data_IF_900438150143
#
_entry.id   IF_900438150143
#
_cell.length_a   1.000
_cell.length_b   1.000
_cell.length_c   1.000
_cell.angle_alpha   90.00
_cell.angle_beta   90.00
_cell.angle_gamma   90.00
#
_symmetry.space_group_name_H-M   'P 1'
#
loop_
_entity.id
_entity.type
_entity.pdbx_description
1 polymer ?
#
# COMPACT_ATOMS: atom_id res chain seq x y z
N UNK A 1 36.98 51.02 29.10
CA UNK A 1 37.40 52.21 28.52
C UNK A 1 36.89 51.34 26.87
N UNK A 2 35.70 51.55 26.47
CA UNK A 2 34.42 51.68 26.84
C UNK A 2 33.93 51.14 25.82
N UNK A 3 32.27 50.85 25.97
CA UNK A 3 30.91 50.81 26.24
C UNK A 3 30.51 51.45 24.87
N UNK A 4 29.96 50.94 23.94
CA UNK A 4 28.41 51.04 22.94
C UNK A 4 27.95 50.02 23.23
N UNK A 5 26.86 50.12 24.40
CA UNK A 5 25.75 49.69 24.84
C UNK A 5 25.08 51.43 25.06
N UNK A 6 23.96 50.83 24.46
CA UNK A 6 22.86 52.48 24.46
C UNK A 6 22.86 53.20 23.96
N UNK A 7 21.86 53.28 23.00
CA UNK A 7 20.66 54.17 22.78
C UNK A 7 19.37 53.48 22.21
N UNK A 8 19.22 52.68 22.26
CA UNK A 8 17.59 52.63 21.83
C UNK A 8 16.51 51.64 22.86
N UNK A 9 16.49 52.46 23.32
CA UNK A 9 14.95 52.42 24.89
C UNK A 9 14.38 53.53 24.74
N UNK A 10 13.33 53.62 23.69
CA UNK A 10 12.24 54.44 24.18
C UNK A 10 11.39 54.10 22.54
N UNK A 11 10.03 54.25 22.75
CA UNK A 11 8.88 54.09 22.08
C UNK A 11 8.43 52.22 21.73
N UNK A 12 8.64 51.75 22.90
CA UNK A 12 7.98 50.21 22.97
C UNK A 12 6.80 50.52 24.31
N UNK A 13 5.52 51.44 24.40
CA UNK A 13 4.83 51.28 24.79
C UNK A 13 3.55 52.72 24.16
N UNK A 14 2.27 52.21 23.81
CA UNK A 14 1.67 52.91 23.29
C UNK A 14 1.24 52.63 21.45
N UNK A 15 1.08 51.45 21.67
CA UNK A 15 0.08 50.48 20.41
C UNK A 15 -0.82 49.12 20.70
N UNK A 16 -0.67 49.34 22.33
CA UNK A 16 -1.75 47.70 22.74
C UNK A 16 -2.99 48.80 23.53
N UNK A 17 -4.15 49.14 22.32
CA UNK A 17 -5.35 49.61 22.55
C UNK A 17 -6.18 50.58 21.63
N UNK A 18 -6.94 50.37 21.39
CA UNK A 18 -8.17 50.86 19.85
C UNK A 18 -7.55 50.02 18.55
N UNK A 19 -8.08 48.49 18.50
CA UNK A 19 -8.83 48.11 17.69
C UNK A 19 -9.89 46.87 18.02
N UNK A 20 -10.44 47.38 18.69
CA UNK A 20 -11.60 47.00 18.99
C UNK A 20 -13.11 47.36 18.39
N UNK A 21 -14.07 47.04 17.88
CA UNK A 21 -15.38 47.38 17.38
C UNK A 21 -15.93 47.61 15.83
N UNK A 22 -15.41 46.23 14.75
CA UNK A 22 -16.28 46.35 13.83
C UNK A 22 -17.11 45.20 13.61
N UNK A 23 -18.64 45.18 13.87
CA UNK A 23 -19.25 44.17 14.13
C UNK A 23 -19.48 43.09 12.44
N UNK A 24 -18.47 43.08 11.47
CA UNK A 24 -18.50 42.42 10.20
C UNK A 24 -17.47 41.38 9.75
N UNK A 25 -17.50 40.22 10.72
CA UNK A 25 -17.04 39.10 10.21
C UNK A 25 -16.94 37.63 11.21
N UNK A 26 -18.25 37.90 12.03
CA UNK A 26 -18.16 36.77 13.37
C UNK A 26 -19.55 35.88 12.65
N UNK A 27 -19.35 34.99 11.07
CA UNK A 27 -20.30 34.77 10.57
C UNK A 27 -19.66 33.83 9.84
N UNK A 28 -18.00 33.47 9.34
CA UNK A 28 -17.24 32.61 8.64
C UNK A 28 -16.54 32.06 9.99
N UNK A 29 -16.84 31.29 10.69
CA UNK A 29 -16.03 30.09 11.37
C UNK A 29 -17.16 29.39 11.82
N UNK A 30 -18.25 28.95 11.42
CA UNK A 30 -19.15 27.54 11.65
C UNK A 30 -19.61 27.50 10.51
N UNK A 31 -18.52 26.39 9.48
CA UNK A 31 -19.09 25.29 8.28
C UNK A 31 -17.31 24.47 8.67
N UNK A 32 -17.96 23.17 8.60
CA UNK A 32 -17.51 22.04 8.55
C UNK A 32 -16.49 21.86 9.78
N UNK A 33 -16.43 21.47 10.57
CA UNK A 33 -16.11 20.61 11.46
C UNK A 33 -17.27 19.13 11.58
N UNK A 34 -17.76 18.72 10.91
CA UNK A 34 -18.65 17.63 10.69
C UNK A 34 -17.60 16.87 11.01
N UNK A 35 -17.57 16.71 12.60
CA UNK A 35 -17.15 15.36 13.45
C UNK A 35 -17.25 14.34 12.66
N UNK A 36 -16.23 13.76 12.45
CA UNK A 36 -16.82 12.28 11.67
C UNK A 36 -16.38 11.36 12.85
N UNK A 37 -17.72 11.35 13.48
CA UNK A 37 -17.83 9.67 14.47
C UNK A 37 -17.42 8.51 13.83
N UNK A 38 -16.22 7.79 13.84
CA UNK A 38 -15.83 6.82 13.35
C UNK A 38 -16.77 5.80 13.76
N UNK A 39 -17.92 5.59 13.85
CA UNK A 39 -18.68 4.25 15.11
C UNK A 39 -17.77 2.95 14.48
N UNK A 40 -17.06 2.32 15.56
CA UNK A 40 -16.13 1.48 15.09
C UNK A 40 -16.72 0.33 13.97
N UNK A 41 -16.92 0.23 12.84
CA UNK A 41 -17.66 -0.77 12.02
C UNK A 41 -17.30 -2.22 12.45
N UNK A 42 -18.78 -2.73 12.81
CA UNK A 42 -18.60 -4.24 13.30
C UNK A 42 -18.03 -5.18 12.04
N UNK A 43 -16.98 -5.41 11.07
CA UNK A 43 -16.67 -5.97 10.16
C UNK A 43 -17.02 -7.83 10.70
N UNK A 44 -17.29 -7.98 11.52
CA UNK A 44 -17.31 -9.59 12.30
C UNK A 44 -19.06 -9.54 11.50
N UNK A 45 -19.69 -9.05 11.13
CA UNK A 45 -21.11 -8.86 10.45
C UNK A 45 -20.90 -9.20 9.00
N UNK A 46 -19.55 -8.56 8.53
CA UNK A 46 -19.50 -9.23 7.44
C UNK A 46 -18.74 -10.60 6.63
N UNK A 47 -18.80 -11.15 8.10
CA UNK A 47 -18.15 -12.32 7.93
C UNK A 47 -18.51 -13.66 7.08
N UNK A 48 -19.45 -13.26 6.53
CA UNK A 48 -20.34 -14.77 5.79
C UNK A 48 -19.51 -14.86 4.57
N UNK A 49 -18.30 -14.67 4.14
CA UNK A 49 -17.38 -14.87 3.01
C UNK A 49 -16.48 -15.12 3.52
N UNK A 50 -15.62 -16.44 3.65
CA UNK A 50 -14.05 -16.80 3.84
C UNK A 50 -13.64 -15.97 2.88
N UNK A 51 -13.12 -14.63 3.14
CA UNK A 51 -11.98 -13.50 3.16
C UNK A 51 -10.78 -14.25 3.62
N UNK A 52 -9.57 -14.10 2.25
CA UNK A 52 -8.43 -14.17 2.76
C UNK A 52 -7.45 -12.77 2.20
N UNK A 53 -6.28 -12.46 3.07
CA UNK A 53 -5.81 -11.54 2.55
C UNK A 53 -4.06 -12.40 2.27
N UNK A 54 -3.58 -11.88 1.48
CA UNK A 54 -2.20 -12.69 0.93
C UNK A 54 -1.28 -11.75 1.30
N UNK A 55 -0.35 -11.94 2.11
CA UNK A 55 0.73 -10.95 2.17
C UNK A 55 2.05 -10.94 1.70
N UNK A 56 2.45 -10.11 1.32
CA UNK A 56 3.44 -9.88 -0.19
C UNK A 56 4.71 -10.18 0.65
N UNK A 57 5.48 -11.43 0.95
CA UNK A 57 6.66 -11.80 1.50
C UNK A 57 7.47 -11.49 0.35
N UNK A 58 7.48 -12.20 -1.07
CA UNK A 58 8.26 -12.29 -2.05
C UNK A 58 8.22 -10.76 -2.29
N UNK A 59 8.08 -9.67 -2.32
CA UNK A 59 7.74 -8.13 -2.34
C UNK A 59 8.95 -7.82 -1.43
N UNK A 60 8.99 -7.89 -0.21
CA UNK A 60 9.36 -7.70 1.28
C UNK A 60 10.81 -8.16 0.79
N UNK A 61 11.40 -9.34 0.23
CA UNK A 61 12.71 -9.68 -0.14
C UNK A 61 12.94 -8.94 -0.96
N UNK A 62 12.39 -8.37 -2.37
CA UNK A 62 12.64 -7.58 -3.04
C UNK A 62 13.05 -6.37 -2.51
N UNK A 63 11.90 -5.79 -1.87
CA UNK A 63 12.69 -4.52 -1.36
C UNK A 63 13.74 -4.43 -0.34
N UNK A 64 13.83 -5.42 0.23
CA UNK A 64 14.80 -5.71 1.12
C UNK A 64 16.31 -4.93 0.77
N UNK A 65 17.56 -4.67 1.72
CA UNK A 65 18.82 -4.21 1.25
C UNK A 65 19.35 -5.07 0.10
N UNK A 66 20.29 -4.22 -0.45
CA UNK A 66 20.85 -4.70 -1.33
C UNK A 66 19.61 -6.19 -2.29
N UNK A 67 18.64 -5.93 -2.60
CA UNK A 67 17.50 -5.82 -3.11
C UNK A 67 17.43 -5.19 -4.89
N UNK A 68 16.30 -5.67 -5.19
CA UNK A 68 15.93 -5.70 -6.72
C UNK A 68 16.10 -3.84 -7.20
N UNK A 69 16.07 -3.06 -6.65
CA UNK A 69 15.94 -1.69 -6.63
C UNK A 69 17.20 -0.84 -6.36
N UNK A 70 18.19 -1.71 -5.84
CA UNK A 70 19.70 -1.72 -6.01
C UNK A 70 20.39 -1.91 -7.34
N UNK A 71 19.55 -2.59 -7.96
CA UNK A 71 19.52 -3.33 -9.59
C UNK A 71 19.17 -2.19 -10.25
N UNK A 72 17.68 -1.38 -9.70
CA UNK A 72 17.41 -0.78 -11.03
C UNK A 72 18.04 0.65 -11.06
N UNK A 73 18.49 1.25 -9.68
CA UNK A 73 19.35 2.37 -9.16
C UNK A 73 20.71 1.86 -9.42
N UNK A 74 20.90 0.83 -10.20
CA UNK A 74 22.60 1.35 -10.68
C UNK A 74 23.48 1.13 -9.60
N UNK A 75 23.40 0.68 -8.39
CA UNK A 75 24.05 0.47 -7.38
C UNK A 75 24.73 -0.84 -7.21
N UNK A 76 24.26 -2.10 -7.70
CA UNK A 76 24.78 -3.19 -7.83
C UNK A 76 24.07 -3.69 -9.18
N UNK A 77 25.03 -4.92 -9.96
CA UNK A 77 24.68 -5.69 -10.88
C UNK A 77 23.43 -6.57 -10.76
N UNK A 78 23.97 -8.45 -11.62
CA UNK A 78 22.91 -9.19 -10.86
C UNK A 78 23.15 -9.61 -10.31
N UNK A 79 24.18 -9.30 -8.92
CA UNK A 79 24.06 -10.14 -7.82
C UNK A 79 22.98 -9.63 -6.60
N UNK A 80 22.32 -8.62 -7.38
CA UNK A 80 21.38 -7.86 -6.85
C UNK A 80 19.92 -8.62 -7.40
N UNK A 81 19.69 -8.83 -7.67
CA UNK A 81 18.79 -10.30 -8.80
C UNK A 81 18.55 -11.45 -7.87
N UNK A 82 19.25 -11.71 -7.10
CA UNK A 82 18.74 -12.99 -6.04
C UNK A 82 19.00 -12.69 -4.40
N UNK A 83 17.84 -12.04 -3.68
CA UNK A 83 17.83 -12.34 -2.56
C UNK A 83 17.55 -13.15 -1.61
N UNK A 84 17.86 -13.37 -0.44
CA UNK A 84 16.90 -14.18 0.88
C UNK A 84 15.56 -13.85 1.12
N UNK A 85 14.85 -14.38 1.47
CA UNK A 85 13.70 -14.37 1.90
C UNK A 85 13.24 -14.26 3.40
N UNK A 86 12.73 -13.16 3.29
CA UNK A 86 12.97 -13.08 5.15
C UNK A 86 12.71 -14.02 6.38
N UNK A 87 12.79 -13.86 7.11
CA UNK A 87 12.61 -15.17 8.27
C UNK A 87 11.22 -14.70 8.69
N UNK A 88 10.66 -13.53 8.81
CA UNK A 88 9.33 -12.61 9.17
C UNK A 88 9.09 -11.44 8.30
N UNK A 89 7.78 -11.55 8.02
CA UNK A 89 6.99 -10.68 7.50
C UNK A 89 7.13 -9.41 8.32
N UNK A 90 7.96 -8.03 7.82
CA UNK A 90 7.57 -7.09 9.14
C UNK A 90 6.60 -5.68 8.55
N UNK A 91 6.03 -5.73 7.77
CA UNK A 91 4.75 -5.09 7.53
C UNK A 91 5.02 -3.62 6.76
N UNK A 92 6.12 -3.50 6.47
CA UNK A 92 6.66 -2.03 5.81
C UNK A 92 5.50 -1.30 4.62
N UNK A 93 5.70 0.37 4.70
CA UNK A 93 4.91 1.42 4.26
C UNK A 93 4.76 0.57 2.79
N UNK A 94 6.10 0.10 2.36
CA UNK A 94 6.39 -0.24 0.52
C UNK A 94 5.45 -1.64 0.40
N UNK A 95 5.33 -2.29 1.44
CA UNK A 95 4.27 -3.99 1.38
C UNK A 95 3.15 -4.08 1.62
N UNK A 96 2.54 -3.01 2.08
CA UNK A 96 1.47 -2.74 2.85
C UNK A 96 1.30 -2.95 3.98
N UNK A 97 2.39 -2.02 4.88
CA UNK A 97 2.54 -2.60 6.23
C UNK A 97 1.09 -1.74 7.28
N UNK A 98 0.82 -0.73 6.37
CA UNK A 98 -0.27 0.33 6.77
C UNK A 98 -2.00 -0.52 7.11
N UNK A 99 -1.83 -0.86 6.02
CA UNK A 99 -3.33 -1.45 5.80
C UNK A 99 -2.82 -2.97 6.45
N UNK A 100 -2.19 -3.98 6.91
CA UNK A 100 -1.63 -5.32 7.32
C UNK A 100 -1.76 -4.85 8.81
N UNK A 101 -1.60 -3.36 9.39
CA UNK A 101 -1.99 -3.74 10.77
C UNK A 101 -4.03 -3.32 10.97
N UNK A 102 -4.49 -2.27 10.32
CA UNK A 102 -6.05 -2.30 10.46
C UNK A 102 -6.72 -3.69 10.20
N UNK A 103 -5.81 -4.93 9.41
CA UNK A 103 -6.64 -6.06 8.97
C UNK A 103 -6.25 -6.76 9.97
N UNK A 104 -4.93 -6.96 10.71
CA UNK A 104 -4.70 -7.42 11.89
C UNK A 104 -5.87 -6.98 13.54
N UNK A 105 -6.21 -5.81 13.52
CA UNK A 105 -6.71 -5.58 14.02
C UNK A 105 -8.42 -5.85 14.49
N UNK A 106 -8.45 -6.63 13.15
CA UNK A 106 -9.87 -7.03 12.65
C UNK A 106 -9.73 -8.67 12.96
N UNK A 107 -9.08 -9.28 13.27
CA UNK A 107 -8.71 -10.69 13.19
C UNK A 107 -8.92 -11.59 11.95
N UNK A 108 -8.82 -10.17 10.49
CA UNK A 108 -9.09 -10.86 9.05
C UNK A 108 -7.62 -12.51 8.80
N UNK A 109 -8.58 -13.67 8.49
CA UNK A 109 -7.57 -14.29 7.90
C UNK A 109 -6.48 -14.34 6.62
N UNK A 110 -5.59 -14.60 6.91
CA UNK A 110 -3.98 -14.64 5.91
C UNK A 110 -3.69 -15.95 5.68
N UNK A 111 -2.76 -15.57 4.41
CA UNK A 111 -2.11 -16.62 3.99
C UNK A 111 -0.54 -15.65 3.27
N UNK A 112 0.49 -16.32 3.59
CA UNK A 112 1.54 -15.80 2.76
C UNK A 112 1.80 -15.76 1.11
N UNK A 113 2.04 -15.26 0.32
CA UNK A 113 2.25 -15.27 -0.96
C UNK A 113 2.99 -16.61 -1.00
N UNK A 114 4.01 -17.23 -0.23
CA UNK A 114 5.11 -18.34 0.14
C UNK A 114 3.96 -19.43 -0.03
N UNK A 115 2.98 -19.35 0.73
CA UNK A 115 2.01 -20.37 0.95
C UNK A 115 1.29 -20.67 -0.45
N UNK A 116 0.84 -19.80 -0.97
CA UNK A 116 0.36 -19.49 -2.26
C UNK A 116 1.15 -20.10 -3.52
N UNK A 117 2.70 -19.92 -3.50
CA UNK A 117 3.38 -20.54 -4.55
C UNK A 117 3.54 -22.21 -4.13
N UNK A 118 3.70 -22.38 -2.98
CA UNK A 118 3.77 -24.11 -2.52
C UNK A 118 2.46 -24.87 -2.35
N UNK A 119 1.16 -24.00 -2.75
CA UNK A 119 -0.12 -24.63 -2.82
C UNK A 119 -0.80 -24.16 -3.18
N UNK A 120 -1.47 -23.52 -4.43
CA UNK A 120 -1.75 -22.59 -5.17
C UNK A 120 -3.67 -22.99 -4.83
N UNK A 121 -3.68 -24.24 -4.89
CA UNK A 121 -5.48 -24.28 -4.10
C UNK A 121 -6.18 -24.22 -2.68
N UNK A 122 -5.15 -23.30 -2.34
CA UNK A 122 -5.16 -23.15 -0.56
C UNK A 122 -6.06 -21.80 -1.01
N UNK A 123 -5.86 -21.27 -1.79
CA UNK A 123 -7.34 -19.99 -2.46
C UNK A 123 -8.48 -20.20 -2.67
N UNK A 124 -9.05 -21.70 -3.36
CA UNK A 124 -9.99 -22.22 -3.34
C UNK A 124 -10.71 -22.32 -1.96
N UNK A 125 -10.00 -22.43 -0.76
CA UNK A 125 -10.89 -22.39 0.46
C UNK A 125 -11.80 -20.84 0.62
N UNK A 126 -11.77 -20.25 0.08
CA UNK A 126 -11.81 -18.81 -0.09
C UNK A 126 -12.81 -17.99 -0.57
N UNK A 127 -13.63 -17.64 -0.86
CA UNK A 127 -14.51 -16.74 -1.35
C UNK A 127 -13.99 -15.49 -2.19
N UNK A 128 -13.46 -14.95 -1.33
CA UNK A 128 -12.74 -13.54 -1.39
C UNK A 128 -11.21 -13.88 -0.99
N UNK A 129 -10.67 -13.02 -2.28
CA UNK A 129 -8.90 -13.20 -1.79
C UNK A 129 -8.85 -11.62 -2.09
N UNK A 130 -8.27 -10.88 -1.01
CA UNK A 130 -7.83 -9.97 -1.08
C UNK A 130 -6.03 -9.65 -1.00
N UNK A 131 -5.58 -9.26 -2.31
CA UNK A 131 -4.24 -9.24 -2.32
C UNK A 131 -3.27 -7.60 -1.65
N UNK A 132 -2.55 -7.59 -0.71
CA UNK A 132 -1.56 -6.22 -0.85
C UNK A 132 -0.72 -5.66 -1.64
N UNK A 133 0.19 -5.27 -1.66
CA UNK A 133 1.41 -5.30 -2.63
C UNK A 133 2.18 -6.20 -3.16
N UNK A 134 1.17 -7.14 -3.22
CA UNK A 134 2.08 -8.18 -4.26
C UNK A 134 2.26 -8.35 -5.84
N UNK A 135 3.48 -7.14 -5.80
CA UNK A 135 4.41 -6.89 -6.94
C UNK A 135 4.76 -8.12 -7.78
N UNK A 136 5.77 -8.71 -7.15
CA UNK A 136 6.80 -9.69 -7.01
C UNK A 136 5.95 -10.80 -6.87
N UNK A 137 5.52 -11.47 -7.76
CA UNK A 137 5.05 -13.34 -7.76
C UNK A 137 5.88 -14.03 -7.82
N UNK A 138 5.58 -15.53 -8.43
CA UNK A 138 5.73 -16.53 -8.98
C UNK A 138 4.59 -16.84 -10.38
N UNK A 139 5.10 -17.54 -11.14
CA UNK A 139 4.05 -17.79 -12.35
C UNK A 139 2.85 -18.70 -11.62
N UNK A 140 3.45 -20.04 -10.43
CA UNK A 140 1.98 -20.16 -9.93
C UNK A 140 1.26 -19.25 -9.06
N UNK A 141 1.70 -18.40 -8.12
CA UNK A 141 0.86 -17.51 -7.86
C UNK A 141 0.13 -17.02 -8.38
N UNK A 142 1.27 -16.09 -9.95
CA UNK A 142 0.20 -15.32 -11.01
C UNK A 142 -1.20 -16.22 -11.57
N UNK A 143 -0.83 -17.36 -11.99
CA UNK A 143 -1.75 -18.61 -12.54
C UNK A 143 -2.82 -18.65 -11.18
N UNK A 144 -2.84 -18.84 -10.07
CA UNK A 144 -4.01 -18.94 -8.91
C UNK A 144 -4.31 -17.42 -8.79
N UNK A 145 -3.86 -16.84 -8.53
CA UNK A 145 -4.67 -15.31 -8.35
C UNK A 145 -5.50 -15.07 -9.25
N UNK A 146 -4.89 -14.98 -10.42
CA UNK A 146 -5.68 -14.78 -11.87
C UNK A 146 -7.04 -15.81 -12.34
N UNK A 147 -6.16 -16.70 -11.75
CA UNK A 147 -7.80 -17.49 -12.24
C UNK A 147 -9.05 -17.66 -10.54
N UNK A 148 -8.62 -17.30 -9.73
CA UNK A 148 -9.52 -17.07 -8.41
C UNK A 148 -10.92 -16.28 -9.06
N UNK A 149 -12.39 -16.32 -8.57
CA UNK A 149 -13.21 -15.55 -9.15
C UNK A 149 -13.69 -14.24 -8.83
N UNK A 150 -13.14 -14.13 -7.54
CA UNK A 150 -13.20 -13.10 -6.90
C UNK A 150 -11.70 -12.23 -5.95
N UNK A 151 -11.16 -11.22 -6.67
CA UNK A 151 -10.06 -11.21 -5.73
C UNK A 151 -10.32 -9.25 -6.16
N UNK A 152 -10.11 -8.86 -5.29
CA UNK A 152 -9.50 -7.38 -4.72
C UNK A 152 -7.85 -7.12 -4.83
N UNK A 153 -7.81 -6.53 -5.85
CA UNK A 153 -6.10 -6.00 -5.76
C UNK A 153 -6.26 -4.33 -5.11
N UNK A 154 -5.57 -4.64 -4.10
CA UNK A 154 -5.69 -3.33 -3.21
C UNK A 154 -4.65 -2.30 -3.28
N UNK A 155 -3.37 -2.48 -3.91
CA UNK A 155 -2.96 -1.87 -4.56
C UNK A 155 -1.97 -1.55 -5.90
N UNK A 156 -2.09 -0.52 -6.47
CA UNK A 156 -1.61 -0.59 -7.75
C UNK A 156 0.01 -1.51 -7.75
N UNK A 157 0.61 -1.65 -8.71
CA UNK A 157 1.44 -2.50 -9.33
C UNK A 157 1.49 -3.79 -9.15
N UNK A 158 0.05 -4.51 -8.55
CA UNK A 158 0.08 -5.66 -8.39
C UNK A 158 0.73 -6.91 -9.51
N UNK A 159 1.06 -7.71 -9.67
CA UNK A 159 1.10 -8.83 -10.11
C UNK A 159 2.39 -8.43 -11.67
N UNK A 160 3.14 -7.28 -10.92
CA UNK A 160 3.94 -6.66 -12.04
C UNK A 160 5.29 -7.56 -12.29
N UNK A 161 5.80 -7.78 -11.53
CA UNK A 161 7.08 -8.76 -11.97
C UNK A 161 7.19 -10.37 -11.37
N UNK A 162 7.78 -11.00 -12.25
CA UNK A 162 7.59 -12.35 -12.41
C UNK A 162 8.93 -12.84 -11.56
N UNK A 163 9.12 -13.43 -9.95
CA UNK A 163 10.10 -14.12 -9.62
C UNK A 163 10.28 -15.73 -9.59
N UNK A 164 11.77 -16.39 -9.69
CA UNK A 164 11.35 -17.44 -9.15
C UNK A 164 11.87 -18.00 -7.68
N UNK A 165 11.74 -19.06 -7.06
CA UNK A 165 12.06 -19.16 -5.97
C UNK A 165 12.77 -20.41 -5.46
N UNK A 166 13.88 -20.25 -4.81
CA UNK A 166 14.61 -21.71 -4.28
C UNK A 166 14.16 -21.45 -2.50
N UNK A 167 13.61 -22.65 -2.67
CA UNK A 167 13.13 -22.73 -0.85
C UNK A 167 14.16 -23.92 -0.29
N UNK A 168 15.61 -24.85 -0.69
CA UNK A 168 16.33 -25.10 -0.37
C UNK A 168 17.46 -23.85 -0.34
N UNK A 169 17.59 -22.92 -0.63
CA UNK A 169 18.13 -21.90 -0.51
C UNK A 169 17.76 -20.76 0.33
N UNK A 170 16.04 -20.83 0.50
CA UNK A 170 15.49 -19.77 0.91
C UNK A 170 15.52 -18.40 0.27
N UNK A 171 15.47 -18.36 -1.22
CA UNK A 171 16.14 -17.22 -2.09
C UNK A 171 14.80 -17.22 -3.09
N UNK A 172 14.83 -15.99 -3.68
CA UNK A 172 14.46 -15.67 -4.60
C UNK A 172 15.03 -14.85 -5.91
N UNK A 173 14.46 -15.06 -6.80
CA UNK A 173 15.55 -14.16 -8.22
C UNK A 173 14.63 -13.76 -9.27
N UNK A 174 14.56 -12.51 -9.32
CA UNK A 174 14.08 -11.20 -10.67
C UNK A 174 14.86 -12.61 -12.18
N UNK A 175 13.02 -13.22 -12.98
CA UNK A 175 13.19 -13.24 -14.01
C UNK A 175 12.45 -12.48 -15.27
N UNK A 176 11.73 -11.75 -14.65
CA UNK A 176 10.88 -10.77 -15.91
C UNK A 176 10.18 -9.66 -15.06
N UNK A 177 10.07 -8.70 -15.74
CA UNK A 177 9.88 -7.18 -15.36
C UNK A 177 10.62 -6.24 -14.87
N UNK A 178 10.03 -4.57 -14.62
CA UNK A 178 10.82 -3.98 -14.12
C UNK A 178 11.67 -3.86 -15.74
N UNK A 179 11.71 -3.39 -16.83
CA UNK A 179 13.19 -3.66 -18.05
C UNK A 179 13.95 -4.67 -17.98
N UNK A 180 13.63 -5.89 -17.47
CA UNK A 180 14.62 -6.81 -16.87
C UNK A 180 13.66 -8.34 -17.73
N UNK A 181 14.49 -9.18 -18.77
CA UNK A 181 15.87 -8.55 -18.93
C UNK A 181 16.10 -8.03 -20.20
N UNK A 182 15.03 -7.53 -20.61
CA UNK A 182 14.59 -6.47 -21.79
C UNK A 182 14.21 -5.49 -21.21
N UNK A 183 14.40 -4.07 -21.68
CA UNK A 183 14.38 -2.76 -21.47
C UNK A 183 12.80 -2.54 -21.92
N UNK A 184 12.45 -3.19 -22.73
CA UNK A 184 10.89 -3.00 -22.93
C UNK A 184 9.71 -4.03 -22.52
N UNK A 185 10.15 -4.57 -21.56
CA UNK A 185 9.76 -5.53 -20.46
C UNK A 185 9.49 -4.37 -19.24
N UNK A 186 8.37 -4.17 -19.51
CA UNK A 186 7.56 -3.36 -18.20
C UNK A 186 6.96 -4.66 -17.34
N UNK A 187 5.99 -5.21 -17.31
CA UNK A 187 5.01 -6.33 -16.71
C UNK A 187 6.03 -7.60 -17.15
N UNK A 188 6.28 -7.98 -15.97
CA UNK A 188 6.56 -9.46 -16.33
C UNK A 188 5.92 -10.86 -16.98
N UNK A 189 4.49 -10.67 -16.83
CA UNK A 189 3.69 -11.34 -17.40
C UNK A 189 3.05 -10.30 -18.25
N UNK A 190 3.37 -9.80 -19.03
CA UNK A 190 2.27 -9.11 -19.94
C UNK A 190 0.70 -9.05 -19.44
N UNK A 191 0.26 -9.03 -18.20
CA UNK A 191 -0.99 -8.78 -17.68
C UNK A 191 -1.62 -7.46 -18.36
N UNK A 192 -2.93 -8.11 -18.81
CA UNK A 192 -3.44 -6.61 -19.54
C UNK A 192 -4.00 -5.88 -18.68
N UNK A 193 -4.34 -6.35 -17.29
CA UNK A 193 -4.95 -5.29 -16.46
C UNK A 193 -3.92 -4.54 -15.55
N UNK A 194 -2.64 -4.46 -15.57
CA UNK A 194 -1.62 -3.71 -15.08
C UNK A 194 -2.24 -2.22 -15.19
N UNK A 195 -2.04 -2.30 -13.49
CA UNK A 195 -2.70 -1.19 -13.07
C UNK A 195 -1.27 -0.01 -12.39
N UNK A 196 -0.38 -0.29 -12.71
CA UNK A 196 1.03 0.61 -12.63
C UNK A 196 0.91 1.83 -12.80
N UNK A 197 0.09 2.59 -13.42
CA UNK A 197 0.17 3.92 -14.00
C UNK A 197 -0.93 4.51 -12.71
N UNK A 198 -1.25 3.87 -11.52
CA UNK A 198 -1.72 4.62 -10.40
C UNK A 198 -0.46 4.65 -9.15
N UNK A 199 0.37 3.89 -9.39
CA UNK A 199 1.43 3.44 -8.28
C UNK A 199 1.50 4.48 -7.68
N UNK A 200 2.01 6.37 -8.25
CA UNK A 200 2.44 7.22 -7.54
C UNK A 200 0.75 8.12 -7.40
N UNK A 201 -0.19 7.47 -6.66
CA UNK A 201 -1.69 8.37 -6.58
C UNK A 201 -1.55 7.67 -4.90
N UNK A 202 -0.52 8.59 -4.00
CA UNK A 202 -0.36 8.15 -2.77
C UNK A 202 -1.21 9.02 -1.71
N UNK A 203 -2.02 10.04 -2.05
CA UNK A 203 -3.05 10.84 -1.35
C UNK A 203 -4.27 9.72 -1.51
N UNK A 204 -4.49 9.24 -2.85
CA UNK A 204 -5.43 8.33 -3.05
C UNK A 204 -7.21 9.51 -2.32
N UNK A 205 -7.14 10.33 -2.44
CA UNK A 205 -8.40 10.93 -1.97
C UNK A 205 -9.53 10.90 -3.05
N UNK A 206 -9.60 10.59 -4.60
CA UNK A 206 -10.97 9.88 -4.67
C UNK A 206 -10.94 8.75 -5.27
N UNK A 207 -10.10 7.77 -4.27
CA UNK A 207 -10.26 6.19 -4.75
C UNK A 207 -11.83 5.73 -5.21
N UNK A 208 -11.02 4.80 -6.71
CA UNK A 208 -12.27 3.99 -6.96
C UNK A 208 -11.73 2.41 -7.15
N UNK A 209 -12.51 1.73 -6.85
CA UNK A 209 -12.26 -0.07 -7.14
C UNK A 209 -13.17 0.06 -8.18
N UNK A 210 -12.46 -0.52 -9.53
CA UNK A 210 -12.84 -0.70 -10.44
C UNK A 210 -13.09 -1.92 -10.63
N UNK A 211 -14.30 -2.88 -11.88
CA UNK A 211 -14.43 -3.67 -12.37
C UNK A 211 -13.05 -4.67 -13.17
N UNK A 212 -12.68 -5.33 -12.67
CA UNK A 212 -11.98 -6.58 -14.27
C UNK A 212 -12.62 -7.87 -14.31
N UNK A 213 -11.75 -9.09 -15.06
CA UNK A 213 -12.61 -9.99 -15.20
C UNK A 213 -12.29 -10.95 -14.01
N UNK A 214 -11.71 -10.66 -13.25
CA UNK A 214 -11.45 -12.02 -11.76
C UNK A 214 -11.68 -11.16 -10.59
N UNK A 215 -12.85 -9.81 -10.87
CA UNK A 215 -12.55 -9.45 -9.23
C UNK A 215 -12.33 -7.47 -9.81
N UNK A 216 -11.85 -6.59 -8.60
CA UNK A 216 -11.62 -5.18 -8.41
C UNK A 216 -10.22 -4.82 -8.02
N UNK A 217 -9.94 -3.74 -8.88
CA UNK A 217 -8.74 -2.93 -8.46
C UNK A 217 -8.95 -1.72 -7.94
N UNK A 218 -7.98 -1.30 -6.81
CA UNK A 218 -7.96 0.51 -6.38
C UNK A 218 -6.80 0.71 -7.24
N UNK A 219 -7.68 2.19 -7.44
CA UNK A 219 -6.62 3.31 -8.74
C UNK A 219 -5.98 3.81 -8.12
N UNK A 220 -5.27 4.14 -6.27
CA UNK A 220 -4.35 4.44 -5.76
C UNK A 220 -3.92 3.88 -5.48
N UNK A 221 -2.43 4.31 -4.30
CA UNK A 221 -1.79 3.87 -3.17
C UNK A 221 -2.59 4.15 -1.96
N UNK A 222 -2.70 3.08 -1.30
CA UNK A 222 -3.93 3.17 -0.45
C UNK A 222 -3.45 3.37 0.92
N UNK A 223 -2.07 2.94 1.37
CA UNK A 223 -1.25 2.83 2.63
C UNK A 223 -1.72 3.81 3.62
N UNK A 224 -1.94 5.37 3.17
CA UNK A 224 -2.25 6.04 4.38
C UNK A 224 -3.77 6.52 4.24
N UNK A 225 -4.11 6.50 3.25
CA UNK A 225 -5.80 6.31 3.26
C UNK A 225 -6.53 5.42 3.82
N UNK A 226 -6.34 3.90 3.33
CA UNK A 226 -7.02 3.15 4.47
C UNK A 226 -7.26 3.14 6.18
N UNK A 227 -6.51 3.80 6.44
CA UNK A 227 -6.52 4.46 7.87
C UNK A 227 -7.36 4.94 8.63
N UNK A 228 -7.64 5.80 7.85
CA UNK A 228 -8.43 6.99 8.11
C UNK A 228 -10.11 6.75 7.18
N UNK A 229 -10.09 6.22 5.98
CA UNK A 229 -10.98 5.89 5.47
C UNK A 229 -11.70 4.65 5.60
N UNK A 230 -13.10 4.30 6.57
CA UNK A 230 -13.76 3.41 6.77
C UNK A 230 -14.43 2.66 5.52
N UNK A 231 -14.84 4.09 4.73
CA UNK A 231 -15.65 3.48 3.88
C UNK A 231 -14.89 2.96 2.75
N UNK A 232 -13.68 2.94 2.55
CA UNK A 232 -12.38 2.29 1.61
C UNK A 232 -12.85 0.89 2.03
N UNK A 233 -12.91 0.52 3.50
CA UNK A 233 -13.27 -1.25 3.46
C UNK A 233 -14.11 -1.59 3.59
N UNK A 234 -15.24 -0.79 4.21
CA UNK A 234 -16.90 -1.01 3.62
C UNK A 234 -16.97 -1.15 2.38
N UNK A 235 -16.38 -0.64 1.60
CA UNK A 235 -16.38 -0.55 -0.08
C UNK A 235 -16.06 -2.47 -0.45
N UNK A 236 -14.73 -2.26 -0.01
CA UNK A 236 -13.93 -3.94 -0.17
C UNK A 236 -14.29 -4.65 0.62
N UNK A 237 -15.14 -4.99 1.28
CA UNK A 237 -15.83 -5.68 1.80
C UNK A 237 -16.97 -6.44 1.16
N UNK A 238 -17.85 -5.70 0.63
CA UNK A 238 -19.11 -6.04 -0.28
C UNK A 238 -19.11 -6.05 -1.74
N UNK A 239 -18.01 -5.90 -2.04
CA UNK A 239 -17.35 -6.13 -3.72
C UNK A 239 -17.56 -7.65 -3.80
#
# INVERSE_FOLDING_TARGET
MTMRMLVTLLFASVLFLVVQFSPVNRQMLEAQSTSSTSVPINLRGLATYRTVLVLPVLTQAAYGPHGFYWFYSGRCGLKCLTVHIPKNFTASYVTGGGVYGTFLDQNFTYVTDIDVDKDPSILDKYNKVILLHNEYVTQKEFDAITHHPNVIYLYPNALYAQVSVDYDKNTITLVRGHSYPQKDIRNGFGWVFDNSKYEYNTACENWQFYKIQNGYMLDCYPQLAIQNDSLMIEKMMIL
#
